data_IF_116213322567
#
_entry.id   IF_116213322567
#
_cell.length_a   1.000
_cell.length_b   1.000
_cell.length_c   1.000
_cell.angle_alpha   90.00
_cell.angle_beta   90.00
_cell.angle_gamma   90.00
#
_symmetry.space_group_name_H-M   'P 1'
#
loop_
_entity.id
_entity.type
_entity.pdbx_description
1 polymer ?
#
# COMPACT_ATOMS: atom_id res chain seq x y z
N UNK A 1 -17.54 -9.43 -20.96
CA UNK A 1 -17.53 -9.31 -19.67
C UNK A 1 -17.31 -8.20 -19.04
N UNK A 2 -17.47 -7.21 -18.24
CA UNK A 2 -15.99 -5.89 -17.64
C UNK A 2 -15.09 -6.25 -16.86
N UNK A 3 -14.14 -4.74 -17.35
CA UNK A 3 -12.91 -4.81 -16.88
C UNK A 3 -12.82 -3.11 -16.06
N UNK A 4 -12.58 -2.82 -14.41
CA UNK A 4 -12.37 -1.79 -13.96
C UNK A 4 -11.06 -1.62 -13.03
N UNK A 5 -10.46 -0.70 -13.25
CA UNK A 5 -9.51 -0.11 -12.46
C UNK A 5 -9.64 0.82 -11.60
N UNK A 6 -9.19 0.45 -10.28
CA UNK A 6 -9.62 1.53 -9.16
C UNK A 6 -8.22 2.31 -9.11
N UNK A 7 -8.25 3.83 -9.66
CA UNK A 7 -7.08 4.66 -9.22
C UNK A 7 -7.54 5.89 -8.62
N UNK A 8 -6.21 5.84 -7.38
CA UNK A 8 -6.15 7.15 -6.76
C UNK A 8 -4.85 7.81 -7.31
N UNK A 9 -5.28 9.01 -7.25
CA UNK A 9 -3.68 10.08 -7.61
C UNK A 9 -3.38 9.61 -9.20
N UNK A 10 -4.52 9.12 -10.27
CA UNK A 10 -3.25 8.74 -11.30
C UNK A 10 -2.79 7.65 -11.39
N UNK A 11 -2.53 6.72 -9.85
CA UNK A 11 -1.96 5.19 -9.86
C UNK A 11 -2.69 4.22 -9.54
N UNK A 12 -3.02 3.20 -10.19
CA UNK A 12 -3.70 2.27 -10.37
C UNK A 12 -3.30 1.08 -8.98
N UNK A 13 -4.39 0.60 -8.17
CA UNK A 13 -4.56 0.03 -6.81
C UNK A 13 -5.26 -1.28 -7.20
N UNK A 14 -6.22 -1.22 -7.89
CA UNK A 14 -7.24 -2.47 -7.91
C UNK A 14 -7.45 -2.53 -9.38
N UNK A 15 -7.46 -4.18 -9.68
CA UNK A 15 -8.58 -4.56 -11.18
C UNK A 15 -9.64 -5.16 -10.88
N UNK A 16 -10.59 -5.18 -11.29
CA UNK A 16 -11.68 -6.02 -11.51
C UNK A 16 -12.28 -6.44 -12.16
N UNK A 17 -12.61 -7.86 -12.50
CA UNK A 17 -13.24 -8.24 -13.89
C UNK A 17 -14.76 -9.04 -13.74
N UNK A 18 -15.59 -8.83 -14.40
CA UNK A 18 -17.28 -9.26 -13.70
C UNK A 18 -18.40 -9.51 -14.84
N UNK A 19 -19.07 -10.27 -14.82
CA UNK A 19 -20.13 -10.55 -15.68
C UNK A 19 -21.15 -8.94 -15.88
N UNK A 20 -20.91 -7.69 -14.64
CA UNK A 20 -21.39 -6.49 -14.61
C UNK A 20 -20.44 -5.89 -14.90
N UNK A 21 -20.62 -4.24 -14.98
CA UNK A 21 -19.74 -3.06 -15.19
C UNK A 21 -19.19 -2.70 -13.02
N UNK A 22 -20.57 -3.07 -12.39
CA UNK A 22 -20.99 -2.87 -11.00
C UNK A 22 -20.28 -4.20 -10.06
N UNK A 23 -20.23 -5.59 -10.74
CA UNK A 23 -19.37 -6.70 -10.19
C UNK A 23 -17.92 -6.25 -10.40
N UNK A 24 -17.21 -5.51 -11.53
CA UNK A 24 -15.80 -5.39 -11.73
C UNK A 24 -15.32 -3.65 -11.30
N UNK A 25 -16.50 -3.35 -11.09
CA UNK A 25 -16.46 -2.24 -9.76
C UNK A 25 -15.80 -2.47 -8.47
N UNK A 26 -16.53 -3.35 -8.07
CA UNK A 26 -16.37 -3.91 -6.80
C UNK A 26 -15.42 -4.44 -6.27
N UNK A 27 -15.38 -5.36 -7.34
CA UNK A 27 -14.19 -5.98 -7.42
C UNK A 27 -12.87 -5.46 -7.12
N UNK A 28 -12.24 -4.31 -8.36
CA UNK A 28 -11.76 -3.48 -7.97
C UNK A 28 -11.25 -2.69 -6.99
N UNK A 29 -12.86 -1.84 -6.54
CA UNK A 29 -12.28 -1.15 -5.14
C UNK A 29 -11.88 -1.68 -4.47
N UNK A 30 -12.78 -3.59 -4.19
CA UNK A 30 -12.10 -4.24 -2.63
C UNK A 30 -10.32 -4.46 -2.87
N UNK A 31 -9.98 -4.69 -4.03
CA UNK A 31 -8.43 -4.98 -4.28
C UNK A 31 -7.94 -3.69 -4.06
N UNK A 32 -8.00 -2.47 -4.41
CA UNK A 32 -7.82 -1.19 -3.67
C UNK A 32 -7.31 -1.28 -2.97
N UNK A 33 -8.69 -1.19 -1.87
CA UNK A 33 -8.43 -0.98 -0.73
C UNK A 33 -8.08 -1.96 0.57
N UNK A 34 -7.32 -3.33 -0.04
CA UNK A 34 -6.78 -4.03 0.73
C UNK A 34 -5.71 -4.22 0.29
N UNK A 35 -4.80 -3.43 -0.78
CA UNK A 35 -3.46 -3.06 -1.18
C UNK A 35 -3.36 -1.84 -0.49
N UNK A 36 -3.95 -0.71 -0.71
CA UNK A 36 -3.61 0.50 0.24
C UNK A 36 -3.96 0.18 1.69
N UNK A 37 -4.33 -0.27 2.15
CA UNK A 37 -4.99 -0.53 3.37
C UNK A 37 -2.91 -1.73 3.87
N UNK A 38 -2.29 -2.20 3.47
CA UNK A 38 -1.23 -3.21 3.39
C UNK A 38 -0.44 -2.59 3.75
N UNK A 39 -0.55 -1.87 2.45
CA UNK A 39 0.62 -0.50 2.51
C UNK A 39 1.32 0.69 3.43
N UNK A 40 -0.12 1.06 3.85
CA UNK A 40 -0.24 1.83 5.10
C UNK A 40 0.54 1.10 6.06
N UNK A 41 -0.19 -0.08 6.55
CA UNK A 41 0.06 -0.74 7.66
C UNK A 41 1.81 -1.14 7.45
N UNK A 42 2.25 -1.77 6.53
CA UNK A 42 3.76 -1.47 6.29
C UNK A 42 4.56 -0.17 6.72
N UNK A 43 4.31 0.93 5.89
CA UNK A 43 4.76 1.90 6.47
C UNK A 43 4.60 2.03 7.77
N UNK A 44 3.56 1.78 8.46
CA UNK A 44 3.77 2.28 10.21
C UNK A 44 4.15 1.63 10.55
N UNK A 45 5.09 0.42 10.40
CA UNK A 45 5.50 -0.75 11.36
C UNK A 45 7.08 -0.13 10.99
N UNK A 46 7.58 0.00 9.47
CA UNK A 46 8.22 0.62 9.52
C UNK A 46 9.13 2.00 9.84
N UNK A 47 8.03 2.77 10.30
CA UNK A 47 8.20 3.92 11.16
C UNK A 47 8.20 3.48 12.12
N UNK A 48 7.76 2.43 12.86
CA UNK A 48 8.16 2.46 14.38
C UNK A 48 9.19 1.48 14.82
N UNK A 49 9.77 0.68 13.91
CA UNK A 49 11.22 0.48 13.77
C UNK A 49 12.23 1.27 13.38
N UNK A 50 12.09 2.15 12.60
CA UNK A 50 13.35 3.18 12.18
C UNK A 50 12.96 4.25 14.01
N UNK A 51 12.08 4.47 14.50
CA UNK A 51 11.69 4.73 15.82
C UNK A 51 12.75 4.18 16.86
N UNK A 52 12.67 2.81 16.99
CA UNK A 52 13.46 2.64 17.62
C UNK A 52 14.75 1.60 18.10
N UNK A 53 15.40 2.64 16.57
CA UNK A 53 16.75 2.55 16.66
C UNK A 53 17.51 3.57 16.63
N UNK A 54 17.38 4.80 17.85
CA UNK A 54 18.36 5.64 17.96
C UNK A 54 19.83 5.75 17.79
N UNK A 55 20.88 5.75 17.06
CA UNK A 55 22.55 5.74 16.89
C UNK A 55 22.79 4.64 17.69
N UNK A 56 23.51 3.91 16.43
CA UNK A 56 24.45 3.12 16.39
C UNK A 56 25.87 3.23 15.37
N UNK A 57 25.55 4.60 15.20
CA UNK A 57 26.78 5.09 14.33
C UNK A 57 27.57 6.41 14.86
N UNK A 58 27.86 6.90 16.13
CA UNK A 58 28.44 8.05 16.57
C UNK A 58 29.59 7.49 17.48
N UNK A 59 30.47 5.93 17.41
CA UNK A 59 31.49 5.64 18.34
C UNK A 59 32.22 4.66 17.61
N UNK A 60 33.12 5.80 16.59
CA UNK A 60 34.23 5.39 15.80
C UNK A 60 35.20 6.26 15.34
N UNK A 61 35.15 7.73 16.08
CA UNK A 61 35.99 8.66 15.55
C UNK A 61 36.48 9.66 17.13
N UNK A 62 37.10 9.23 17.90
CA UNK A 62 38.29 9.61 18.11
C UNK A 62 38.93 8.57 19.56
N UNK A 63 40.51 8.86 19.71
CA UNK A 63 41.18 8.65 20.33
C UNK A 63 42.35 7.32 19.27
#
# INVERSE_FOLDING_TARGET
TFTAAARVGGVSYGTGTGRSKKEAEQQAAESAWRSIKAAADERAKKAAANAAEPDADASSASA
#
